data_IF_816734487054
#
_entry.id   IF_816734487054
#
_cell.length_a   1.000
_cell.length_b   1.000
_cell.length_c   1.000
_cell.angle_alpha   90.00
_cell.angle_beta   90.00
_cell.angle_gamma   90.00
#
_symmetry.space_group_name_H-M   'P 1'
#
loop_
_entity.id
_entity.type
_entity.pdbx_description
1 polymer ?
#
# COMPACT_ATOMS: atom_id res chain seq x y z
N UNK A 1 9.42 14.84 -24.57
CA UNK A 1 7.64 15.30 -25.00
C UNK A 1 7.77 16.81 -23.73
N UNK A 2 7.49 17.67 -23.90
CA UNK A 2 7.11 18.51 -23.24
C UNK A 2 5.93 18.67 -23.49
N UNK A 3 5.20 18.82 -22.02
CA UNK A 3 3.67 18.94 -21.08
C UNK A 3 3.82 19.90 -20.88
N UNK A 4 3.31 20.59 -21.21
CA UNK A 4 2.72 22.23 -20.29
C UNK A 4 1.53 21.89 -20.33
N UNK A 5 0.63 21.10 -18.94
CA UNK A 5 -0.13 21.19 -18.30
C UNK A 5 -0.24 22.16 -16.78
N UNK A 6 -1.00 23.24 -17.12
CA UNK A 6 -1.25 23.75 -15.63
C UNK A 6 0.01 24.54 -14.88
N UNK A 7 1.08 24.40 -15.64
CA UNK A 7 2.16 25.17 -15.18
C UNK A 7 3.03 24.26 -14.13
N UNK A 8 2.98 22.75 -14.82
CA UNK A 8 3.68 21.67 -14.48
C UNK A 8 4.67 21.85 -15.32
N UNK A 9 4.90 22.99 -16.26
CA UNK A 9 6.72 23.21 -17.30
C UNK A 9 6.69 21.92 -17.98
N UNK A 10 8.04 21.97 -17.78
CA UNK A 10 8.66 20.81 -18.57
C UNK A 10 8.54 19.20 -18.07
N UNK A 11 7.74 19.07 -17.32
CA UNK A 11 7.87 17.74 -16.79
C UNK A 11 7.49 16.88 -17.61
N UNK A 12 8.14 15.84 -17.33
CA UNK A 12 7.57 14.67 -18.45
C UNK A 12 7.29 13.79 -17.46
N UNK A 13 6.43 12.57 -18.25
CA UNK A 13 6.34 11.12 -17.56
C UNK A 13 6.63 9.81 -17.92
N UNK A 14 7.32 8.95 -17.40
CA UNK A 14 7.82 7.79 -18.65
C UNK A 14 7.19 6.41 -17.43
N UNK A 15 6.96 5.10 -17.94
CA UNK A 15 6.56 4.48 -17.44
C UNK A 15 7.65 4.11 -16.90
N UNK A 16 7.67 3.15 -15.92
CA UNK A 16 9.28 2.61 -15.34
C UNK A 16 9.20 0.72 -15.50
N UNK A 17 8.23 0.48 -14.50
CA UNK A 17 7.78 -0.80 -14.59
C UNK A 17 6.62 -1.51 -13.55
N UNK A 18 6.19 -2.06 -13.40
CA UNK A 18 5.14 -2.69 -12.45
C UNK A 18 5.56 -3.86 -11.50
N UNK A 19 5.37 -3.68 -10.42
CA UNK A 19 5.63 -4.63 -9.28
C UNK A 19 4.27 -5.32 -8.48
N UNK A 20 4.83 -6.59 -8.25
CA UNK A 20 3.45 -7.21 -7.68
C UNK A 20 2.94 -8.46 -8.50
N UNK A 21 2.36 -9.05 -8.29
CA UNK A 21 1.40 -10.08 -8.77
C UNK A 21 0.13 -10.53 -8.43
N UNK A 22 -0.79 -11.33 -8.60
CA UNK A 22 -2.18 -11.90 -8.20
C UNK A 22 -1.99 -12.99 -7.11
N UNK A 23 -2.05 -12.86 -6.14
CA UNK A 23 -2.28 -14.64 -5.51
C UNK A 23 -3.25 -14.68 -4.36
N UNK A 24 -3.66 -15.61 -3.94
CA UNK A 24 -4.17 -15.82 -3.47
C UNK A 24 -3.45 -16.10 -1.74
N UNK A 25 -2.30 -16.23 -1.93
CA UNK A 25 -1.09 -16.54 -0.62
C UNK A 25 -0.19 -16.54 -1.33
N UNK A 26 0.91 -16.18 -0.10
CA UNK A 26 2.19 -16.00 -0.55
C UNK A 26 2.53 -14.30 -0.28
N UNK A 27 3.80 -14.13 -1.45
CA UNK A 27 3.76 -12.70 -0.90
C UNK A 27 3.27 -11.54 -2.08
N UNK A 28 2.11 -12.13 -3.21
CA UNK A 28 1.59 -11.16 -3.87
C UNK A 28 0.71 -10.03 -3.29
N UNK A 29 0.17 -9.23 -4.34
CA UNK A 29 -0.51 -8.33 -3.64
C UNK A 29 -1.85 -8.92 -3.44
N UNK A 30 -3.31 -8.48 -2.74
CA UNK A 30 -4.64 -9.10 -2.99
C UNK A 30 -5.68 -7.60 -2.76
N UNK A 31 -5.44 -7.41 -3.83
CA UNK A 31 -6.73 -5.88 -4.14
C UNK A 31 -5.84 -5.02 -3.51
N UNK A 32 -4.67 -4.24 -4.07
CA UNK A 32 -4.10 -3.46 -3.56
C UNK A 32 -4.74 -2.08 -3.90
N UNK A 33 -5.11 -1.24 -2.88
CA UNK A 33 -6.09 0.24 -2.90
C UNK A 33 -4.87 1.27 -2.49
N UNK A 34 -3.92 1.12 -1.75
CA UNK A 34 -3.00 2.58 -1.80
C UNK A 34 -1.40 2.14 -1.27
N UNK A 35 -0.34 3.01 -1.48
CA UNK A 35 0.93 2.68 -1.25
C UNK A 35 1.65 3.47 -0.56
N UNK A 36 2.45 3.88 -0.15
CA UNK A 36 3.12 4.40 0.44
C UNK A 36 4.67 4.07 0.30
N UNK A 37 5.78 4.98 -0.09
CA UNK A 37 7.11 4.98 -0.45
C UNK A 37 8.12 5.62 0.86
N UNK A 38 8.54 4.47 1.36
CA UNK A 38 9.32 4.64 2.90
C UNK A 38 10.92 5.08 2.35
N UNK A 39 12.17 4.79 2.92
CA UNK A 39 13.31 5.26 2.96
C UNK A 39 14.12 3.96 1.87
N UNK A 40 14.99 3.99 1.17
CA UNK A 40 15.71 3.28 0.71
C UNK A 40 14.85 2.34 -0.15
N UNK A 41 13.35 2.96 -0.91
CA UNK A 41 13.22 2.39 -2.45
C UNK A 41 11.82 1.26 -1.37
N UNK A 42 11.33 1.49 -0.46
CA UNK A 42 10.49 0.49 0.49
C UNK A 42 9.29 0.89 0.03
N UNK A 43 8.18 -0.09 -0.93
CA UNK A 43 6.98 0.72 -0.52
C UNK A 43 6.09 -0.29 0.47
N UNK A 44 5.16 0.65 0.88
CA UNK A 44 3.94 0.02 2.33
C UNK A 44 2.40 -0.10 1.34
N UNK A 45 2.44 -1.52 1.09
CA UNK A 45 1.18 -1.68 0.28
C UNK A 45 -0.12 -2.13 0.66
N UNK A 46 -1.30 -1.46 0.94
CA UNK A 46 -2.14 -1.51 1.56
C UNK A 46 -2.94 -2.26 0.38
N UNK A 47 -3.39 -3.61 1.18
CA UNK A 47 -4.04 -4.95 0.67
C UNK A 47 -5.61 -5.09 1.30
N UNK A 48 -7.04 -4.84 0.60
CA UNK A 48 -8.10 -4.89 0.86
C UNK A 48 -8.49 -6.16 0.96
N UNK A 49 -7.50 -6.93 0.44
CA UNK A 49 -8.24 -8.19 -0.14
C UNK A 49 -9.20 -8.69 -0.58
N UNK A 50 -9.81 -10.05 -0.61
CA UNK A 50 -11.40 -10.16 -1.54
C UNK A 50 -11.85 -10.50 -0.92
N UNK A 51 -13.45 -9.57 -1.61
CA UNK A 51 -15.09 -9.49 -0.89
C UNK A 51 -15.11 -10.76 0.17
N UNK A 52 -14.91 -11.73 -0.37
CA UNK A 52 -15.35 -13.10 1.00
C UNK A 52 -13.94 -13.89 1.45
N UNK A 53 -13.04 -13.37 1.75
CA UNK A 53 -11.58 -14.03 2.47
C UNK A 53 -11.45 -12.84 3.32
N UNK A 54 -10.91 -12.72 4.25
CA UNK A 54 -10.31 -11.82 5.25
C UNK A 54 -8.79 -11.66 5.28
N UNK A 55 -8.28 -13.39 4.71
CA UNK A 55 -7.05 -13.52 5.01
C UNK A 55 -6.20 -12.64 4.36
N UNK A 56 -6.28 -12.04 3.16
CA UNK A 56 -5.97 -10.65 2.30
C UNK A 56 -5.63 -9.70 3.05
N UNK A 57 -6.36 -9.18 3.99
CA UNK A 57 -6.45 -7.53 4.62
C UNK A 57 -5.10 -7.52 5.78
N UNK A 58 -4.36 -7.08 4.67
CA UNK A 58 -2.82 -6.96 4.99
C UNK A 58 -2.02 -5.91 4.89
N UNK A 59 -1.10 -5.03 5.13
CA UNK A 59 0.15 -4.42 4.27
C UNK A 59 1.26 -5.12 4.29
N UNK A 60 1.83 -4.82 2.89
CA UNK A 60 3.01 -5.81 2.23
C UNK A 60 3.90 -5.00 2.13
N UNK A 61 4.91 -4.96 2.75
CA UNK A 61 6.32 -4.17 2.55
C UNK A 61 7.36 -5.12 1.59
N UNK A 62 7.54 -4.35 0.35
CA UNK A 62 8.26 -4.92 -0.62
C UNK A 62 9.41 -3.63 -1.10
N UNK A 63 10.33 -4.05 -2.01
CA UNK A 63 11.55 -3.12 -2.69
C UNK A 63 10.50 -2.93 -3.55
N UNK A 64 10.95 -1.70 -4.40
CA UNK A 64 11.06 -1.31 -6.25
C UNK A 64 11.09 -2.44 -6.72
N UNK A 65 12.21 -2.82 -6.38
CA UNK A 65 12.83 -4.20 -7.17
C UNK A 65 12.21 -5.69 -7.25
N UNK A 66 11.23 -5.65 -6.19
CA UNK A 66 10.01 -6.75 -6.25
C UNK A 66 10.50 -7.46 -4.99
N UNK A 67 11.75 -7.16 -4.64
CA UNK A 67 11.85 -8.11 -3.10
C UNK A 67 11.20 -8.01 -1.59
N UNK A 68 9.97 -9.10 -1.41
CA UNK A 68 9.67 -9.24 -0.51
C UNK A 68 10.35 -8.98 0.68
N UNK A 69 9.49 -8.13 1.54
CA UNK A 69 10.21 -8.22 3.47
C UNK A 69 9.37 -8.10 4.43
N UNK A 70 8.07 -7.88 3.92
CA UNK A 70 7.70 -8.62 5.75
C UNK A 70 5.87 -7.99 5.37
N UNK A 71 4.93 -8.73 5.79
CA UNK A 71 4.10 -8.26 5.98
C UNK A 71 3.34 -8.05 7.67
N UNK A 72 2.35 -6.75 7.57
CA UNK A 72 1.82 -6.67 8.83
C UNK A 72 0.66 -6.29 8.71
N UNK A 73 -0.35 -6.84 9.91
CA UNK A 73 -1.81 -6.50 9.99
C UNK A 73 -2.81 -7.77 9.44
N UNK A 74 -3.69 -7.67 10.15
CA UNK A 74 -4.86 -8.55 9.44
C UNK A 74 -6.53 -7.96 10.21
N UNK A 75 -7.41 -8.85 9.38
CA UNK A 75 -8.53 -8.39 9.37
C UNK A 75 -9.50 -8.83 11.54
N UNK A 76 -9.81 -7.54 11.27
CA UNK A 76 -10.27 -7.27 12.76
C UNK A 76 -10.86 -5.97 13.28
N UNK A 77 -10.83 -5.81 14.24
CA UNK A 77 -10.93 -4.23 14.82
C UNK A 77 -10.30 -4.34 15.92
N UNK A 78 -9.02 -5.08 16.43
CA UNK A 78 -8.62 -5.01 17.33
C UNK A 78 -7.34 -4.26 16.96
N UNK A 79 -6.38 -4.30 17.76
CA UNK A 79 -4.86 -3.68 17.43
C UNK A 79 -4.38 -3.93 16.55
N UNK A 80 -4.00 -3.25 15.67
CA UNK A 80 -2.73 -4.17 14.11
C UNK A 80 -4.01 -5.10 13.55
N UNK A 81 -5.60 -4.49 13.42
CA UNK A 81 -6.11 -5.05 12.65
C UNK A 81 -6.82 -3.83 11.85
N UNK A 82 -7.23 -4.77 10.78
CA UNK A 82 -8.43 -3.41 9.72
C UNK A 82 -9.65 -4.13 9.22
N UNK A 83 -10.53 -3.52 8.64
CA UNK A 83 -11.27 -4.31 8.25
C UNK A 83 -11.60 -3.75 6.39
N UNK A 84 -11.78 -2.59 6.54
CA UNK A 84 -11.66 -1.93 5.26
C UNK A 84 -11.00 -0.70 4.82
N UNK A 85 -9.75 -1.37 4.88
CA UNK A 85 -8.38 0.25 4.68
C UNK A 85 -8.27 0.84 3.56
N UNK A 86 -7.86 1.63 3.93
CA UNK A 86 -8.35 3.07 2.27
C UNK A 86 -6.96 3.71 1.74
N UNK A 87 -6.89 3.93 3.01
CA UNK A 87 -5.17 5.00 2.45
C UNK A 87 -4.15 4.57 3.40
N UNK A 88 -3.21 5.27 3.19
CA UNK A 88 -1.63 4.77 4.04
C UNK A 88 -1.15 6.21 4.14
N UNK A 89 0.01 6.86 5.04
CA UNK A 89 1.00 7.32 5.01
C UNK A 89 1.97 7.11 6.16
N UNK A 90 2.93 7.59 5.93
CA UNK A 90 4.42 7.67 6.81
C UNK A 90 4.69 9.18 6.63
N UNK A 91 5.53 8.95 8.14
CA UNK A 91 5.82 10.04 8.83
C UNK A 91 7.27 10.36 8.59
N UNK A 92 7.68 9.44 8.38
CA UNK A 92 9.36 9.93 8.07
C UNK A 92 10.30 9.15 9.14
N UNK A 93 9.26 8.84 10.34
CA UNK A 93 9.98 8.73 11.90
C UNK A 93 9.57 7.15 12.44
N UNK A 94 9.16 6.66 10.69
CA UNK A 94 9.28 5.24 11.31
C UNK A 94 7.49 4.39 11.67
N UNK A 95 7.00 5.81 11.55
CA UNK A 95 4.92 5.35 12.21
C UNK A 95 4.07 5.01 10.50
N UNK A 96 3.50 4.32 10.89
CA UNK A 96 2.61 3.91 9.53
C UNK A 96 0.88 4.22 9.98
N UNK A 97 0.52 5.24 9.07
CA UNK A 97 -0.82 5.34 9.31
C UNK A 97 -1.46 4.89 8.07
N UNK A 98 -2.83 4.43 8.88
CA UNK A 98 -3.65 3.23 8.45
C UNK A 98 -5.34 4.34 8.77
N UNK A 99 -5.66 4.41 7.11
CA UNK A 99 -6.77 4.82 7.63
C UNK A 99 -8.07 3.73 7.14
N UNK A 100 -9.02 3.40 7.89
CA UNK A 100 -10.19 2.33 7.81
C UNK A 100 -11.20 3.05 7.68
N UNK A 101 -12.03 2.71 6.67
CA UNK A 101 -13.21 2.94 6.39
C UNK A 101 -14.36 2.72 7.54
N UNK A 102 -14.24 1.30 7.76
CA UNK A 102 -15.27 0.86 7.92
C UNK A 102 -15.56 0.56 9.51
N UNK A 103 -14.19 1.02 10.53
CA UNK A 103 -14.14 0.86 11.39
C UNK A 103 -13.85 2.45 12.03
N UNK A 104 -14.14 3.69 10.93
CA UNK A 104 -13.62 5.08 11.04
C UNK A 104 -12.47 5.19 11.90
N UNK A 105 -11.90 4.74 11.69
CA UNK A 105 -10.45 5.25 12.53
C UNK A 105 -9.11 5.04 11.71
N UNK A 106 -8.35 5.85 12.27
CA UNK A 106 -6.80 5.86 11.52
C UNK A 106 -5.74 5.02 12.84
N UNK A 107 -5.19 3.94 12.36
CA UNK A 107 -4.84 3.29 13.07
C UNK A 107 -2.82 3.93 12.76
N UNK A 108 -1.88 3.48 14.21
CA UNK A 108 -0.92 3.89 13.95
C UNK A 108 0.16 2.88 14.41
#
# INVERSE_FOLDING_TARGET
MSTHFFGLNDRSFAYSHSVGRNEFSGTGFRNPVDMAVGDNDVMYVVNRGYEYRTDGVHITVVTMSEEYITEFGSYGAGPGQFVWPTAIALDGQGNVYLADEWLNRISV
#
